data_IF_194319302240
#
_entry.id   IF_194319302240
#
_cell.length_a   1.000
_cell.length_b   1.000
_cell.length_c   1.000
_cell.angle_alpha   90.00
_cell.angle_beta   90.00
_cell.angle_gamma   90.00
#
_symmetry.space_group_name_H-M   'P 1'
#
loop_
_entity.id
_entity.type
_entity.pdbx_description
1 polymer ?
#
# COMPACT_ATOMS: atom_id res chain seq x y z
N UNK A 1 12.15 12.67 -2.82
CA UNK A 1 11.41 11.07 -3.17
C UNK A 1 10.72 11.35 -4.02
N UNK A 2 9.82 11.87 -4.28
CA UNK A 2 8.38 12.00 -5.38
C UNK A 2 9.35 11.75 -6.71
N UNK A 3 10.40 12.77 -7.15
CA UNK A 3 10.73 12.69 -8.63
C UNK A 3 11.11 11.34 -8.90
N UNK A 4 11.35 10.58 -8.28
CA UNK A 4 12.22 8.98 -9.01
C UNK A 4 11.10 7.93 -8.14
N UNK A 5 9.59 8.08 -7.61
CA UNK A 5 9.16 7.61 -6.90
C UNK A 5 8.01 6.12 -8.02
N UNK A 6 8.40 6.41 -9.10
CA UNK A 6 7.86 5.24 -9.95
C UNK A 6 8.24 4.03 -10.79
N UNK A 7 10.06 4.69 -10.76
CA UNK A 7 10.92 3.36 -10.86
C UNK A 7 11.57 2.51 -10.04
N UNK A 8 11.60 3.91 -8.54
CA UNK A 8 12.17 2.95 -7.48
C UNK A 8 11.34 1.79 -6.54
N UNK A 9 9.81 2.65 -6.70
CA UNK A 9 9.24 2.03 -5.56
C UNK A 9 8.81 0.66 -5.49
N UNK A 10 9.13 -0.20 -6.51
CA UNK A 10 9.03 -1.59 -6.45
C UNK A 10 10.42 -2.13 -5.78
N UNK A 11 11.45 -1.53 -5.60
CA UNK A 11 12.98 -1.80 -4.65
C UNK A 11 12.78 -1.60 -3.51
N UNK A 12 12.75 -2.67 -2.66
CA UNK A 12 12.76 -2.40 -0.91
C UNK A 12 14.09 -1.65 -0.59
N UNK A 13 15.19 -1.74 -1.09
CA UNK A 13 16.55 -0.89 -0.79
C UNK A 13 16.36 0.78 -1.66
N UNK A 14 15.87 0.60 -2.08
CA UNK A 14 15.62 2.18 -2.57
C UNK A 14 14.72 3.26 -1.66
N UNK A 15 15.21 4.57 -0.84
CA UNK A 15 14.66 5.27 -0.04
C UNK A 15 14.03 6.02 -1.60
N UNK A 16 12.88 5.84 -1.44
CA UNK A 16 12.11 6.50 -2.32
C UNK A 16 10.46 6.13 -1.81
N UNK A 17 10.12 5.41 -1.13
CA UNK A 17 8.84 5.60 -0.62
C UNK A 17 8.21 6.91 0.40
N UNK A 18 7.41 6.99 0.98
CA UNK A 18 6.85 8.30 1.44
C UNK A 18 6.80 8.11 2.82
N UNK A 19 7.19 6.61 3.21
CA UNK A 19 6.70 6.64 4.83
C UNK A 19 5.60 7.43 5.64
N UNK A 20 4.75 7.46 5.00
CA UNK A 20 3.06 8.41 5.10
C UNK A 20 1.93 7.34 5.65
N UNK A 21 2.62 6.20 5.57
CA UNK A 21 1.23 4.99 5.95
C UNK A 21 0.37 5.48 7.49
N UNK A 22 1.32 5.40 8.34
CA UNK A 22 1.01 5.70 10.26
C UNK A 22 0.35 6.73 10.10
N UNK A 23 0.65 8.19 9.65
CA UNK A 23 0.43 9.24 9.73
C UNK A 23 -1.37 9.17 9.04
N UNK A 24 -1.48 8.44 7.72
CA UNK A 24 -2.46 8.68 7.26
C UNK A 24 -3.41 7.38 7.42
N UNK A 25 -3.10 6.70 8.27
CA UNK A 25 -4.22 5.42 9.00
C UNK A 25 -4.84 6.15 9.90
N UNK A 26 -3.76 7.68 11.16
CA UNK A 26 -4.79 7.51 11.91
C UNK A 26 -5.36 9.43 11.88
N UNK A 27 -5.26 9.71 10.51
CA UNK A 27 -5.85 10.47 9.96
C UNK A 27 -5.24 12.21 10.78
N UNK A 28 -3.99 11.93 10.71
CA UNK A 28 -2.84 12.78 11.24
C UNK A 28 -2.94 13.95 9.48
N UNK A 29 -2.86 13.60 8.64
CA UNK A 29 -2.70 14.22 7.61
C UNK A 29 -3.84 13.66 6.42
N UNK A 30 -4.65 14.56 6.16
CA UNK A 30 -5.74 15.15 5.05
C UNK A 30 -4.56 14.49 3.71
N UNK A 31 -5.63 13.52 3.18
CA UNK A 31 -5.82 12.15 1.94
C UNK A 31 -5.95 13.33 0.78
N UNK A 32 -7.25 13.99 1.41
CA UNK A 32 -7.67 14.89 -0.21
C UNK A 32 -7.00 16.18 0.00
N UNK A 33 -6.15 16.61 0.80
CA UNK A 33 -5.24 17.62 1.04
C UNK A 33 -4.17 17.22 0.03
N UNK A 34 -3.88 15.90 0.74
CA UNK A 34 -2.20 15.52 -0.18
C UNK A 34 -2.86 15.45 -1.75
N UNK A 35 -3.60 14.69 -1.93
CA UNK A 35 -4.33 14.67 -3.77
C UNK A 35 -4.09 15.93 -4.22
N UNK A 36 -4.95 16.94 -3.71
CA UNK A 36 -4.80 18.50 -4.18
C UNK A 36 -3.91 19.44 -4.84
N UNK A 37 -2.75 18.67 -3.17
CA UNK A 37 -1.53 19.57 -3.65
C UNK A 37 -0.53 18.89 -4.57
N UNK A 38 -0.66 17.77 -4.96
CA UNK A 38 0.06 16.81 -5.93
C UNK A 38 -0.57 17.45 -7.13
N UNK A 39 -1.86 17.29 -7.29
CA UNK A 39 -1.94 17.62 -8.83
C UNK A 39 -1.98 19.11 -9.37
N UNK A 40 -1.55 20.10 -8.27
CA UNK A 40 -1.30 21.58 -8.18
C UNK A 40 0.22 21.39 -8.92
N UNK A 41 0.49 21.06 -7.62
CA UNK A 41 2.48 20.81 -8.00
C UNK A 41 2.84 19.98 -9.55
N UNK A 42 2.01 18.76 -9.80
CA UNK A 42 2.25 18.93 -11.10
C UNK A 42 1.92 19.59 -12.36
N UNK A 43 0.91 20.54 -12.25
CA UNK A 43 0.36 21.31 -13.03
C UNK A 43 1.40 22.65 -13.30
N UNK A 44 1.83 23.13 -11.95
CA UNK A 44 2.74 24.17 -11.90
C UNK A 44 4.02 24.03 -12.61
N UNK A 45 4.32 22.34 -12.79
CA UNK A 45 5.67 22.41 -13.12
C UNK A 45 5.63 22.30 -14.25
N UNK A 46 4.60 21.60 -15.20
CA UNK A 46 4.27 21.54 -16.61
C UNK A 46 5.08 20.34 -17.24
N UNK A 47 5.38 19.21 -16.70
CA UNK A 47 6.52 18.22 -16.74
C UNK A 47 6.33 16.80 -16.82
N UNK A 48 6.42 16.50 -18.00
CA UNK A 48 5.69 14.67 -18.14
C UNK A 48 6.27 14.17 -17.42
N UNK A 49 7.71 14.12 -17.04
CA UNK A 49 8.41 13.12 -16.21
C UNK A 49 7.88 13.10 -14.87
N UNK A 50 7.70 14.39 -14.03
CA UNK A 50 7.14 14.61 -12.81
C UNK A 50 5.89 14.19 -12.75
N UNK A 51 4.95 14.68 -13.98
CA UNK A 51 3.86 14.22 -13.64
C UNK A 51 3.37 12.65 -13.87
N UNK A 52 4.15 11.71 -14.05
CA UNK A 52 4.23 10.17 -14.59
C UNK A 52 4.46 9.86 -12.89
N UNK A 53 5.49 10.67 -12.02
CA UNK A 53 5.88 10.39 -10.66
C UNK A 53 4.61 10.79 -9.64
N UNK A 54 3.62 11.84 -9.82
CA UNK A 54 2.48 11.87 -9.33
C UNK A 54 1.16 11.41 -9.14
N UNK A 55 1.10 10.79 -10.68
CA UNK A 55 0.30 9.43 -10.88
C UNK A 55 0.11 8.34 -10.22
N UNK A 56 1.81 8.16 -10.12
CA UNK A 56 1.89 6.78 -9.41
C UNK A 56 2.00 7.10 -8.12
N UNK A 57 1.98 8.13 -7.60
CA UNK A 57 2.10 8.45 -6.40
C UNK A 57 0.25 8.52 -5.41
N UNK A 58 -0.54 9.26 -6.25
CA UNK A 58 -2.11 9.38 -6.72
C UNK A 58 -2.80 7.94 -6.53
N UNK A 59 -2.47 7.23 -7.55
CA UNK A 59 -2.41 5.57 -7.61
C UNK A 59 -2.52 4.86 -6.29
N UNK A 60 -1.62 4.86 -5.75
CA UNK A 60 -1.58 4.35 -4.17
C UNK A 60 -2.52 5.16 -2.94
N UNK A 61 -3.06 6.33 -3.27
CA UNK A 61 -3.94 7.09 -2.40
C UNK A 61 -5.06 6.10 -2.82
N UNK A 62 -5.42 6.03 -4.15
CA UNK A 62 -6.54 5.49 -4.57
C UNK A 62 -6.33 3.77 -4.02
N UNK A 63 -5.31 3.15 -4.09
CA UNK A 63 -5.75 2.10 -3.43
C UNK A 63 -5.87 1.82 -1.77
N UNK A 64 -5.62 2.88 -1.05
CA UNK A 64 -6.03 3.15 -0.03
C UNK A 64 -7.36 3.30 0.02
N UNK A 65 -8.11 4.39 -1.07
CA UNK A 65 -9.72 4.74 -1.01
C UNK A 65 -10.48 3.12 -1.11
N UNK A 66 -10.28 2.57 -1.87
CA UNK A 66 -10.48 1.55 -2.75
C UNK A 66 -10.28 0.28 -1.48
N UNK A 67 -9.15 -0.18 -0.75
CA UNK A 67 -9.79 -0.93 0.32
C UNK A 67 -10.34 -0.02 1.65
N UNK A 68 -10.63 0.96 1.86
CA UNK A 68 -11.73 1.56 2.23
C UNK A 68 -13.39 1.20 1.79
N UNK A 69 -13.58 0.86 0.22
CA UNK A 69 -14.53 0.73 -0.34
C UNK A 69 -14.99 -0.54 -0.38
N UNK A 70 -13.89 -1.33 -0.44
CA UNK A 70 -14.09 -2.62 -0.13
C UNK A 70 -14.40 -3.38 1.20
N UNK A 71 -14.11 -2.25 2.13
CA UNK A 71 -14.42 -3.04 3.61
C UNK A 71 -16.07 -2.60 3.61
N UNK A 72 -16.26 -0.97 3.22
CA UNK A 72 -17.42 -0.79 3.64
C UNK A 72 -18.20 -1.45 2.29
N UNK A 73 -18.29 -1.90 1.62
CA UNK A 73 -19.22 -3.26 0.84
C UNK A 73 -19.34 -3.71 1.06
N UNK A 74 -18.34 -4.70 1.80
CA UNK A 74 -17.87 -5.77 2.14
C UNK A 74 -18.32 -6.01 3.88
N UNK A 75 -18.67 -5.86 4.88
CA UNK A 75 -17.99 -5.33 6.22
C UNK A 75 -17.40 -7.18 6.54
N UNK A 76 -18.30 -7.85 6.05
CA UNK A 76 -17.48 -9.29 6.60
C UNK A 76 -16.14 -9.88 6.06
N UNK A 77 -15.42 -9.25 5.61
CA UNK A 77 -13.92 -9.24 4.53
C UNK A 77 -12.68 -9.49 6.52
N UNK A 78 -13.34 -8.79 7.30
CA UNK A 78 -12.52 -8.70 8.29
C UNK A 78 -12.38 -10.28 8.79
N UNK A 79 -13.33 -11.13 9.07
CA UNK A 79 -13.04 -12.14 9.73
C UNK A 79 -13.15 -13.58 8.84
N UNK A 80 -13.89 -13.28 7.28
CA UNK A 80 -13.94 -13.86 5.95
C UNK A 80 -13.27 -13.81 4.89
N UNK A 81 -12.92 -14.73 4.11
CA UNK A 81 -12.57 -14.27 2.50
C UNK A 81 -13.33 -13.78 1.82
N UNK A 82 -13.01 -12.56 0.87
CA UNK A 82 -14.13 -11.87 0.12
C UNK A 82 -14.03 -13.26 -1.02
N UNK A 83 -13.27 -14.06 -1.20
CA UNK A 83 -13.82 -14.98 -2.43
C UNK A 83 -14.22 -16.25 -1.53
N UNK A 84 -15.86 -16.91 -1.16
CA UNK A 84 -16.10 -18.37 -0.95
C UNK A 84 -15.64 -19.80 -0.91
N UNK A 85 -14.78 -19.40 -2.21
CA UNK A 85 -14.17 -20.88 -2.59
C UNK A 85 -12.97 -20.95 -1.40
N UNK A 86 -12.33 -20.03 -0.55
CA UNK A 86 -11.49 -20.14 0.10
C UNK A 86 -11.59 -20.40 1.25
N UNK A 87 -13.15 -20.88 1.86
CA UNK A 87 -13.89 -20.53 3.17
C UNK A 87 -13.49 -21.55 3.53
N UNK A 88 -13.43 -22.36 2.62
CA UNK A 88 -12.62 -23.97 3.14
C UNK A 88 -11.43 -24.58 3.10
N UNK A 89 -10.42 -23.50 2.54
CA UNK A 89 -9.36 -24.05 2.59
C UNK A 89 -8.18 -24.77 3.48
N UNK A 90 -7.56 -25.99 3.15
CA UNK A 90 -7.26 -26.67 4.29
C UNK A 90 -5.78 -25.84 4.42
N UNK A 91 -5.55 -24.79 5.09
CA UNK A 91 -4.91 -24.28 5.72
C UNK A 91 -4.16 -25.27 6.89
N UNK A 92 -2.55 -25.19 6.44
CA UNK A 92 -1.55 -25.29 8.07
C UNK A 92 -1.66 -24.96 8.79
N UNK A 93 -1.85 -25.60 10.28
CA UNK A 93 -2.04 -25.21 11.71
C UNK A 93 -0.72 -25.70 12.37
N UNK A 94 0.29 -25.93 12.06
CA UNK A 94 1.76 -25.86 12.39
C UNK A 94 2.07 -24.56 13.27
N UNK A 95 2.03 -24.52 14.17
CA UNK A 95 2.37 -23.48 14.88
C UNK A 95 3.79 -22.78 14.94
N UNK A 96 4.77 -24.01 15.12
CA UNK A 96 5.78 -23.73 14.65
C UNK A 96 6.44 -23.02 13.19
N UNK A 97 5.77 -23.21 12.44
CA UNK A 97 5.98 -22.49 10.69
C UNK A 97 5.47 -21.15 11.06
N UNK A 98 4.43 -21.02 11.81
CA UNK A 98 4.09 -19.52 12.15
C UNK A 98 5.35 -18.79 12.88
N UNK A 99 6.11 -19.57 13.89
CA UNK A 99 6.76 -18.71 15.06
C UNK A 99 7.76 -18.71 13.88
N UNK A 100 8.33 -19.48 13.30
CA UNK A 100 9.69 -19.03 12.39
C UNK A 100 9.63 -18.41 11.62
N UNK A 101 8.48 -18.20 10.81
CA UNK A 101 7.93 -17.30 9.71
C UNK A 101 7.63 -15.79 10.57
N UNK A 102 7.35 -15.43 11.79
CA UNK A 102 7.26 -14.14 12.26
C UNK A 102 8.26 -13.64 12.92
N UNK A 103 9.32 -14.74 13.14
CA UNK A 103 10.97 -14.67 13.78
C UNK A 103 11.94 -13.84 12.13
N UNK A 104 11.14 -14.10 11.27
CA UNK A 104 11.85 -14.06 9.98
C UNK A 104 13.31 -15.50 9.78
N UNK A 105 12.93 -16.79 10.14
CA UNK A 105 13.91 -17.63 10.65
C UNK A 105 13.49 -18.48 9.66
N UNK A 106 13.11 -18.56 8.56
CA UNK A 106 12.55 -18.79 7.33
C UNK A 106 13.61 -20.08 6.17
N UNK A 107 14.91 -19.53 6.31
CA UNK A 107 15.85 -19.48 5.83
C UNK A 107 15.85 -19.52 4.13
N UNK A 108 14.94 -18.32 3.93
CA UNK A 108 14.69 -17.64 3.12
C UNK A 108 14.92 -16.36 2.88
N UNK A 109 15.99 -15.54 2.65
CA UNK A 109 17.00 -14.17 2.72
C UNK A 109 16.09 -13.34 2.67
N UNK A 110 15.31 -13.32 1.51
CA UNK A 110 14.67 -12.47 1.44
C UNK A 110 12.93 -11.99 2.25
N UNK A 111 12.26 -12.83 2.88
CA UNK A 111 11.26 -12.92 3.21
C UNK A 111 11.51 -12.73 5.25
#
# INVERSE_FOLDING_TARGET
KLVSYSEGRDFPDQNVHSMLAPYLSFGQISVKLMFHYLINKSTERQCSLFEKQVNSFIRQLIWREFSYYLLYHYPFTVYKPLNKSFEHFPWNKEEELLRVWQKGETGYPFI
#
